data_IF_639176255364
#
_entry.id   IF_639176255364
#
_cell.length_a   1.000
_cell.length_b   1.000
_cell.length_c   1.000
_cell.angle_alpha   90.00
_cell.angle_beta   90.00
_cell.angle_gamma   90.00
#
_symmetry.space_group_name_H-M   'P 1'
#
loop_
_entity.id
_entity.type
_entity.pdbx_description
1 polymer ?
#
# COMPACT_ATOMS: atom_id res chain seq x y z
N UNK A 1 -6.02 -14.89 4.50
CA UNK A 1 -6.23 -14.26 5.60
C UNK A 1 -6.89 -12.94 5.28
N UNK A 2 -7.57 -12.19 6.31
CA UNK A 2 -8.08 -10.93 5.94
C UNK A 2 -7.25 -9.94 5.82
N UNK A 3 -7.00 -8.97 4.78
CA UNK A 3 -5.72 -8.14 5.06
C UNK A 3 -5.62 -6.92 6.22
N UNK A 4 -5.11 -6.75 6.85
CA UNK A 4 -4.78 -5.53 7.81
C UNK A 4 -4.07 -4.29 7.57
N UNK A 5 -4.96 -3.17 7.11
CA UNK A 5 -4.15 -1.93 6.85
C UNK A 5 -3.14 -1.55 8.25
N UNK A 6 -2.03 -1.43 7.25
CA UNK A 6 -1.05 -0.47 8.31
C UNK A 6 -1.07 0.86 8.27
N UNK A 7 -1.91 1.83 8.80
CA UNK A 7 -2.09 3.68 9.41
C UNK A 7 -1.18 3.90 10.07
N UNK A 8 -0.26 3.36 10.99
CA UNK A 8 0.74 3.66 12.09
C UNK A 8 2.26 3.13 11.91
N UNK A 9 2.91 4.26 12.41
CA UNK A 9 4.68 3.27 12.19
C UNK A 9 4.81 2.23 12.58
N UNK A 10 5.48 1.33 11.76
CA UNK A 10 5.92 -0.06 12.46
C UNK A 10 6.93 0.60 13.66
N UNK A 11 6.58 -0.90 14.64
CA UNK A 11 7.97 -0.62 15.72
C UNK A 11 9.51 -0.37 15.31
N UNK A 12 10.20 0.80 16.00
CA UNK A 12 11.69 0.80 15.84
C UNK A 12 12.37 -0.54 16.19
N UNK A 13 11.78 -1.68 17.44
CA UNK A 13 12.46 -2.44 17.32
C UNK A 13 11.78 -3.80 16.58
N UNK A 14 11.08 -3.63 15.78
CA UNK A 14 10.58 -4.44 14.95
C UNK A 14 11.78 -5.40 13.62
N UNK A 15 12.03 -6.67 13.99
CA UNK A 15 13.17 -7.14 12.68
C UNK A 15 12.70 -6.79 11.64
N UNK A 16 11.53 -7.40 11.37
CA UNK A 16 11.02 -6.82 9.51
C UNK A 16 11.32 -5.70 9.32
N UNK A 17 11.73 -4.74 10.33
CA UNK A 17 12.34 -3.55 10.01
C UNK A 17 14.06 -3.14 10.38
N UNK A 18 14.58 -3.85 10.76
CA UNK A 18 15.79 -3.85 11.12
C UNK A 18 16.63 -4.70 10.06
N UNK A 19 18.04 -3.98 9.73
CA UNK A 19 18.67 -4.81 9.21
C UNK A 19 19.24 -6.07 9.14
N UNK A 20 19.39 -7.49 8.46
CA UNK A 20 19.73 -8.76 8.47
C UNK A 20 21.10 -8.42 9.16
N UNK A 21 22.63 -7.62 8.76
CA UNK A 21 23.67 -7.71 9.39
C UNK A 21 23.43 -7.18 11.56
N UNK A 22 22.41 -6.40 11.92
CA UNK A 22 22.10 -6.03 12.83
C UNK A 22 20.72 -6.87 13.58
N UNK A 23 20.66 -7.84 12.89
CA UNK A 23 20.01 -9.16 13.70
C UNK A 23 18.55 -8.90 13.61
N UNK A 24 18.30 -8.43 12.26
CA UNK A 24 16.59 -8.04 11.72
C UNK A 24 16.66 -8.90 10.85
N UNK A 25 15.64 -8.95 9.85
CA UNK A 25 15.48 -9.74 8.77
C UNK A 25 14.87 -8.98 7.59
N UNK A 26 15.84 -7.82 7.49
CA UNK A 26 15.57 -7.26 6.34
C UNK A 26 16.76 -7.15 4.90
N UNK A 27 16.86 -7.62 4.44
CA UNK A 27 18.30 -7.05 3.65
C UNK A 27 18.52 -5.80 2.97
N UNK A 28 17.27 -4.44 3.13
CA UNK A 28 17.75 -3.73 2.85
C UNK A 28 18.97 -2.46 3.39
N UNK A 29 19.12 -1.39 2.64
CA UNK A 29 20.21 -0.81 3.16
C UNK A 29 19.16 0.23 4.14
N UNK A 30 20.47 0.90 5.05
CA UNK A 30 19.38 1.50 6.15
C UNK A 30 19.11 2.66 5.60
N UNK A 31 17.87 2.97 6.07
CA UNK A 31 16.93 4.43 5.91
C UNK A 31 18.26 5.70 6.28
N UNK A 32 17.89 6.54 5.62
CA UNK A 32 18.34 7.90 6.27
C UNK A 32 18.70 8.24 7.71
N UNK A 33 18.38 7.86 8.83
CA UNK A 33 18.44 7.83 10.09
C UNK A 33 19.53 6.87 10.55
N UNK A 34 20.00 6.31 9.71
CA UNK A 34 21.47 5.38 9.84
C UNK A 34 20.51 4.18 10.36
N UNK A 35 21.94 2.81 10.49
CA UNK A 35 21.73 1.87 10.77
C UNK A 35 20.88 1.42 12.36
N UNK A 36 20.34 0.81 12.98
CA UNK A 36 19.74 -0.76 11.93
C UNK A 36 18.72 -0.34 11.41
N UNK A 37 17.72 0.63 11.48
CA UNK A 37 16.61 0.65 10.82
C UNK A 37 16.71 0.87 9.06
N UNK A 38 15.56 0.35 8.47
CA UNK A 38 15.82 0.45 7.26
C UNK A 38 14.31 1.28 7.05
N UNK A 39 13.61 1.31 7.83
CA UNK A 39 12.63 2.67 7.53
C UNK A 39 12.41 3.56 7.44
N UNK A 40 13.25 4.69 7.31
CA UNK A 40 13.31 6.03 6.35
C UNK A 40 13.92 5.25 5.02
N UNK A 41 13.68 4.66 4.51
CA UNK A 41 13.72 4.06 3.39
C UNK A 41 12.17 3.00 2.53
N UNK A 42 12.26 3.86 1.32
CA UNK A 42 10.60 3.36 0.41
C UNK A 42 10.93 1.61 0.74
N UNK A 43 12.46 1.32 -0.30
CA UNK A 43 12.70 -0.08 -0.04
C UNK A 43 12.43 -1.05 1.46
N UNK A 44 13.18 -0.61 1.94
CA UNK A 44 13.21 -1.15 3.42
C UNK A 44 11.98 -1.41 4.31
N UNK A 45 10.75 0.26 3.89
CA UNK A 45 9.63 -0.19 4.66
C UNK A 45 8.60 -1.12 3.99
N UNK A 46 8.95 -0.78 1.96
CA UNK A 46 8.09 -2.16 1.60
C UNK A 46 8.37 -3.58 2.09
N UNK A 47 9.69 -3.92 1.96
CA UNK A 47 10.37 -5.60 2.65
C UNK A 47 9.81 -5.21 3.67
N UNK A 48 9.62 -4.63 4.89
CA UNK A 48 9.31 -5.23 5.99
C UNK A 48 7.68 -5.03 5.78
N UNK A 49 6.92 -4.93 5.26
CA UNK A 49 5.57 -4.46 5.36
C UNK A 49 4.95 -5.96 4.33
N UNK A 50 5.61 -6.15 3.48
CA UNK A 50 5.47 -7.55 2.67
C UNK A 50 6.41 -8.93 3.91
N UNK A 51 7.11 -8.88 4.54
CA UNK A 51 7.16 -9.79 5.78
C UNK A 51 5.93 -9.79 6.57
N UNK A 52 5.59 -8.45 7.31
CA UNK A 52 4.29 -8.59 8.06
C UNK A 52 2.75 -9.31 7.40
N UNK A 53 2.43 -8.87 6.47
CA UNK A 53 1.34 -9.33 5.70
C UNK A 53 1.94 -10.89 5.55
N UNK A 54 2.43 -11.50 5.29
CA UNK A 54 2.93 -12.69 5.13
C UNK A 54 3.05 -13.02 6.40
N UNK A 55 3.02 -12.50 7.62
CA UNK A 55 3.58 -12.96 9.16
C UNK A 55 4.64 -14.12 8.81
N UNK A 56 5.68 -13.52 8.37
CA UNK A 56 6.81 -14.59 8.12
C UNK A 56 8.19 -13.44 8.17
N UNK A 57 9.65 -14.08 8.46
CA UNK A 57 10.45 -13.60 9.33
C UNK A 57 11.86 -14.13 8.34
N UNK A 58 11.58 -14.05 6.69
CA UNK A 58 12.65 -14.19 6.03
C UNK A 58 11.89 -13.13 4.61
N UNK A 59 12.72 -12.57 3.85
CA UNK A 59 12.03 -11.76 2.52
C UNK A 59 12.81 -12.66 1.18
N UNK A 60 11.48 -13.59 1.06
CA UNK A 60 11.79 -14.74 0.44
C UNK A 60 10.61 -13.57 -0.90
N UNK A 61 9.93 -12.45 -0.84
CA UNK A 61 9.49 -12.29 -1.15
C UNK A 61 9.03 -12.09 -2.67
N UNK A 62 10.56 -12.40 -3.93
CA UNK A 62 10.80 -12.31 -4.74
C UNK A 62 10.18 -10.75 -5.79
N UNK A 63 10.69 -9.55 -4.54
CA UNK A 63 10.58 -8.01 -4.84
C UNK A 63 11.81 -7.61 -4.79
N UNK A 64 12.31 -6.70 -6.38
CA UNK A 64 13.20 -6.06 -6.47
C UNK A 64 14.11 -5.88 -4.62
N UNK A 65 15.60 -5.64 -4.80
CA UNK A 65 16.27 -5.01 -3.66
C UNK A 65 16.93 -3.97 -4.38
N UNK A 66 16.32 -3.49 -5.40
CA UNK A 66 17.08 -2.26 -5.92
C UNK A 66 16.25 -0.78 -5.33
N UNK A 67 16.49 0.17 -6.61
CA UNK A 67 15.51 1.40 -6.00
C UNK A 67 14.27 1.12 -6.38
N UNK A 68 13.59 2.19 -5.95
CA UNK A 68 12.57 1.71 -6.04
C UNK A 68 11.74 1.76 -7.40
N UNK A 69 12.55 2.59 -8.79
CA UNK A 69 12.01 2.40 -10.07
C UNK A 69 12.46 0.56 -10.48
N UNK A 70 13.45 -0.10 -9.93
CA UNK A 70 13.47 -1.12 -10.29
C UNK A 70 12.69 -2.43 -9.86
N UNK A 71 11.45 -1.93 -9.20
CA UNK A 71 10.46 -2.94 -8.50
C UNK A 71 9.60 -3.43 -9.88
N UNK A 72 9.14 -2.40 -10.70
CA UNK A 72 8.61 -2.57 -11.74
C UNK A 72 9.05 -3.82 -13.05
N UNK A 73 10.58 -3.40 -13.30
CA UNK A 73 11.38 -4.52 -14.28
C UNK A 73 11.80 -5.48 -13.30
N UNK A 74 11.98 -5.74 -12.30
CA UNK A 74 12.79 -6.98 -11.81
C UNK A 74 12.49 -7.73 -10.94
N UNK A 75 11.18 -7.28 -10.55
CA UNK A 75 10.21 -8.27 -9.52
C UNK A 75 10.02 -9.30 -10.28
N UNK A 76 10.12 -10.44 -9.59
CA UNK A 76 10.18 -11.59 -9.94
C UNK A 76 8.03 -12.03 -10.58
N UNK A 77 7.51 -12.41 -11.80
CA UNK A 77 6.70 -13.31 -12.42
C UNK A 77 5.51 -13.58 -11.36
N UNK A 78 5.72 -13.23 -10.27
CA UNK A 78 4.57 -13.97 -9.13
C UNK A 78 4.18 -12.29 -8.96
N UNK A 79 4.70 -11.32 -8.93
CA UNK A 79 4.05 -10.03 -8.63
C UNK A 79 3.44 -9.66 -10.27
N UNK A 80 2.51 -9.75 -10.41
CA UNK A 80 1.74 -9.48 -11.58
C UNK A 80 1.56 -7.22 -11.68
N UNK A 81 1.81 -7.51 -13.01
CA UNK A 81 1.45 -6.10 -13.16
C UNK A 81 0.34 -5.65 -13.65
N UNK A 82 -0.44 -4.97 -12.91
CA UNK A 82 -1.79 -3.94 -13.18
C UNK A 82 -1.72 -2.40 -12.95
N UNK A 83 -2.86 -1.85 -13.41
CA UNK A 83 -3.08 -0.56 -13.49
C UNK A 83 -4.14 -0.07 -12.62
N UNK A 84 -4.83 -1.26 -12.29
CA UNK A 84 -6.20 -1.07 -11.01
C UNK A 84 -5.47 -1.09 -9.73
N UNK A 85 -5.70 -0.63 -8.47
CA UNK A 85 -4.88 -1.04 -7.35
C UNK A 85 -5.83 -1.72 -6.70
N UNK A 86 -4.98 -3.47 -5.74
CA UNK A 86 -5.29 -4.00 -5.00
C UNK A 86 -4.93 -3.83 -3.65
N UNK A 87 -5.59 -4.37 -2.65
CA UNK A 87 -4.83 -4.14 -0.97
C UNK A 87 -3.70 -5.30 -1.05
N UNK A 88 -2.28 -4.21 -0.49
CA UNK A 88 -1.33 -4.79 -0.47
C UNK A 88 -0.44 -5.03 -1.75
N UNK A 89 -0.85 -3.95 -2.67
CA UNK A 89 -0.34 -3.95 -4.23
C UNK A 89 1.14 -2.97 -3.65
N UNK A 90 1.81 -3.31 -4.62
CA UNK A 90 2.42 -2.23 -4.78
C UNK A 90 2.95 -1.25 -5.68
N UNK A 91 2.65 0.43 -5.29
CA UNK A 91 2.24 1.37 -6.45
C UNK A 91 3.52 1.78 -6.06
N UNK A 92 4.33 1.63 -7.53
CA UNK A 92 5.64 1.88 -8.48
C UNK A 92 5.79 3.40 -9.10
N UNK A 93 6.48 3.71 -8.78
CA UNK A 93 7.22 5.13 -9.69
C UNK A 93 8.66 4.64 -10.20
N UNK A 94 8.66 5.96 -11.01
CA UNK A 94 9.96 5.78 -11.86
C UNK A 94 9.95 7.12 -12.08
N UNK A 95 11.79 7.99 -11.85
CA UNK A 95 12.35 9.47 -11.79
C UNK A 95 12.88 9.15 -12.44
N UNK A 96 13.11 10.54 -13.29
CA UNK A 96 14.37 10.92 -14.13
C UNK A 96 15.59 10.76 -13.42
N UNK A 97 15.68 10.85 -12.26
CA UNK A 97 17.06 10.30 -11.04
C UNK A 97 17.22 8.95 -11.25
N UNK A 98 16.81 7.79 -11.90
CA UNK A 98 16.81 6.81 -11.88
C UNK A 98 16.52 6.08 -10.80
N UNK A 99 16.13 6.52 -9.00
CA UNK A 99 15.69 6.17 -7.96
C UNK A 99 14.10 5.87 -8.17
N UNK A 100 13.11 6.30 -8.62
CA UNK A 100 11.64 6.14 -8.23
C UNK A 100 11.36 5.94 -6.78
N UNK A 101 10.38 5.42 -6.58
CA UNK A 101 9.78 5.04 -5.23
C UNK A 101 8.60 4.33 -5.00
N UNK A 102 8.74 3.87 -4.00
CA UNK A 102 7.54 2.44 -3.47
C UNK A 102 6.64 2.56 -2.77
N UNK A 103 5.35 2.25 -2.96
CA UNK A 103 4.62 2.63 -1.70
C UNK A 103 3.83 1.47 -1.56
N UNK A 104 2.93 0.98 -0.21
CA UNK A 104 1.66 -0.25 0.02
C UNK A 104 0.46 0.16 0.09
N UNK A 105 -0.44 -0.33 -0.90
CA UNK A 105 -1.67 0.36 -1.33
C UNK A 105 -2.71 -0.53 0.30
N UNK A 106 -2.83 0.56 1.33
CA UNK A 106 -3.09 -0.25 2.60
C UNK A 106 -5.23 -0.38 2.67
N UNK A 107 -5.39 1.16 1.65
CA UNK A 107 -6.92 1.01 1.50
C UNK A 107 -7.43 1.12 -0.33
N UNK A 108 -8.13 0.67 -0.77
CA UNK A 108 -8.85 1.14 -1.74
C UNK A 108 -10.09 1.79 -1.63
N UNK A 109 -10.55 3.12 -1.59
CA UNK A 109 -11.66 3.38 -1.33
C UNK A 109 -12.38 3.65 -2.45
N UNK A 110 -12.13 3.34 -4.17
CA UNK A 110 -12.82 3.34 -5.24
C UNK A 110 -11.59 2.97 -6.25
N UNK A 111 -12.42 3.22 -7.01
CA UNK A 111 -11.29 2.97 -8.43
C UNK A 111 -10.63 3.80 -8.92
N UNK A 112 -10.18 5.07 -8.05
CA UNK A 112 -9.80 5.88 -8.47
C UNK A 112 -9.05 6.99 -7.22
N UNK A 113 -9.06 6.21 -5.77
CA UNK A 113 -8.50 6.45 -4.89
C UNK A 113 -8.18 5.99 -3.98
N UNK A 114 -6.72 5.67 -3.76
CA UNK A 114 -6.18 4.55 -2.78
C UNK A 114 -5.74 5.12 -1.81
N UNK A 115 -5.14 5.05 -0.73
CA UNK A 115 -4.82 5.38 0.83
C UNK A 115 -3.57 4.13 0.55
N UNK A 116 -1.94 5.03 0.31
CA UNK A 116 -0.96 4.09 1.03
C UNK A 116 -0.18 4.16 1.86
N UNK A 117 0.48 3.30 2.63
CA UNK A 117 1.55 3.84 3.75
C UNK A 117 3.32 3.69 2.76
N UNK A 118 4.12 4.56 3.25
CA UNK A 118 5.15 4.79 2.76
C UNK A 118 6.04 5.49 3.81
N UNK A 119 7.58 5.21 3.51
CA UNK A 119 8.62 5.67 3.70
C UNK A 119 9.26 6.35 2.77
N UNK A 120 10.60 7.69 2.96
CA UNK A 120 11.15 7.71 2.41
C UNK A 120 12.58 8.59 2.37
N UNK A 121 13.56 7.66 1.98
CA UNK A 121 15.11 8.46 2.46
C UNK A 121 15.31 9.93 2.32
N UNK A 122 14.53 10.53 1.90
CA UNK A 122 14.88 12.27 1.43
C UNK A 122 15.93 12.53 0.03
N UNK A 123 14.74 12.87 -0.71
CA UNK A 123 15.69 12.94 -2.07
C UNK A 123 14.90 14.47 -2.95
N UNK A 124 15.54 15.60 -2.80
CA UNK A 124 14.68 16.36 -3.31
C UNK A 124 14.37 16.53 -4.60
N UNK A 125 15.35 15.34 -5.61
CA UNK A 125 15.15 15.28 -6.76
C UNK A 125 13.80 14.57 -7.20
N UNK A 126 12.96 14.14 -6.27
CA UNK A 126 11.67 13.70 -6.61
C UNK A 126 10.65 14.46 -5.50
N UNK A 127 10.67 15.04 -4.95
CA UNK A 127 10.37 15.88 -3.73
C UNK A 127 9.85 15.16 -2.81
N UNK A 128 11.21 14.01 -1.70
CA UNK A 128 10.79 13.34 -1.27
C UNK A 128 11.59 14.50 0.74
N UNK A 129 11.14 14.24 1.40
CA UNK A 129 12.17 15.39 2.58
C UNK A 129 12.56 14.26 3.74
N UNK A 130 12.58 13.41 3.29
CA UNK A 130 12.84 12.00 4.94
C UNK A 130 11.99 11.79 5.62
N UNK A 131 10.99 10.88 5.55
CA UNK A 131 9.95 10.38 6.18
C UNK A 131 10.35 8.87 6.75
N UNK A 132 10.33 8.76 7.91
CA UNK A 132 10.14 7.68 8.21
C UNK A 132 8.99 7.22 8.16
N UNK A 133 7.73 7.27 8.52
CA UNK A 133 6.41 6.75 7.92
C UNK A 133 5.37 7.56 7.56
N UNK A 134 4.86 7.62 6.69
CA UNK A 134 3.69 8.14 6.73
C UNK A 134 2.21 7.60 5.80
N UNK A 135 1.30 7.65 5.73
CA UNK A 135 -0.08 7.50 4.90
C UNK A 135 -0.24 8.53 3.89
N UNK A 136 -0.32 8.24 2.19
CA UNK A 136 -0.96 9.31 1.66
C UNK A 136 -2.39 8.80 0.92
N UNK A 137 -3.05 10.46 0.60
CA UNK A 137 -3.83 9.78 -0.35
C UNK A 137 -3.44 9.71 -1.64
N UNK A 138 -3.73 8.57 -2.76
CA UNK A 138 -3.41 9.06 -3.79
C UNK A 138 -4.55 8.69 -4.99
N UNK A 139 -4.61 9.22 -5.80
CA UNK A 139 -5.74 9.48 -7.11
C UNK A 139 -5.61 9.43 -8.28
N UNK A 140 -6.36 8.44 -9.04
CA UNK A 140 -6.25 8.07 -10.65
C UNK A 140 -5.92 9.30 -11.37
N UNK A 141 -6.32 10.46 -11.06
CA UNK A 141 -6.46 11.54 -12.50
C UNK A 141 -5.43 12.70 -12.12
N UNK A 142 -4.45 12.54 -11.01
CA UNK A 142 -2.92 12.63 -11.07
C UNK A 142 -2.21 11.83 -11.70
N UNK A 143 -2.76 10.71 -11.84
CA UNK A 143 -1.00 9.47 -12.10
C UNK A 143 -1.66 8.40 -11.08
N UNK A 144 -2.41 8.61 -10.04
CA UNK A 144 -1.95 7.57 -8.84
C UNK A 144 -0.84 8.24 -7.75
N UNK A 145 -0.14 10.00 -8.03
CA UNK A 145 0.60 10.38 -7.14
C UNK A 145 -0.55 10.94 -5.86
N UNK A 146 0.29 11.23 -4.73
CA UNK A 146 -0.51 11.95 -3.83
C UNK A 146 -0.38 13.25 -3.85
N UNK A 147 -1.50 13.24 -3.48
CA UNK A 147 -2.24 14.98 -3.25
C UNK A 147 -1.32 15.62 -2.15
N UNK A 148 -0.90 16.59 -2.74
CA UNK A 148 0.34 17.47 -2.46
C UNK A 148 1.42 18.24 -2.95
N UNK A 149 2.44 18.55 -2.85
CA UNK A 149 3.58 19.26 -3.25
C UNK A 149 4.06 18.68 -4.76
N UNK A 150 4.74 19.30 -5.66
CA UNK A 150 5.08 18.56 -6.86
C UNK A 150 5.67 17.19 -6.35
N UNK A 151 5.77 16.02 -6.38
CA UNK A 151 6.33 14.89 -6.38
C UNK A 151 6.72 14.81 -8.21
N UNK A 152 7.61 14.61 -8.26
CA UNK A 152 8.65 14.43 -9.72
C UNK A 152 8.89 13.09 -9.91
N UNK A 153 7.60 12.56 -9.94
CA UNK A 153 7.71 10.91 -10.46
C UNK A 153 6.86 10.34 -11.41
N UNK A 154 7.03 9.42 -12.03
CA UNK A 154 6.13 9.03 -12.91
C UNK A 154 5.46 7.28 -12.34
N UNK A 155 4.42 7.25 -12.57
CA UNK A 155 3.94 6.13 -12.26
C UNK A 155 3.94 4.82 -12.90
N UNK A 156 4.48 4.06 -12.46
CA UNK A 156 4.61 2.81 -13.60
C UNK A 156 3.06 2.26 -13.23
N UNK A 157 2.34 1.54 -12.40
CA UNK A 157 1.39 1.00 -11.83
C UNK A 157 1.55 0.33 -10.39
N UNK A 158 1.05 -0.53 -10.93
CA UNK A 158 0.62 -1.63 -9.54
C UNK A 158 1.49 -3.03 -9.07
N UNK A 159 2.02 -3.38 -8.54
CA UNK A 159 2.42 -4.88 -8.57
C UNK A 159 1.38 -5.44 -7.54
N UNK A 160 0.62 -6.44 -8.49
CA UNK A 160 -0.11 -7.62 -7.61
C UNK A 160 0.05 -7.94 -6.55
N UNK A 161 -0.10 -8.02 -5.54
CA UNK A 161 0.76 -8.68 -3.93
C UNK A 161 0.36 -10.28 -4.29
N UNK A 162 0.79 -11.43 -4.18
CA UNK A 162 0.69 -12.38 -4.47
C UNK A 162 0.30 -13.20 -3.01
N UNK A 163 0.56 -12.66 -2.17
CA UNK A 163 0.05 -13.16 -0.61
C UNK A 163 -1.01 -12.43 -0.03
N UNK A 164 -1.89 -11.63 -0.79
CA UNK A 164 -2.72 -11.41 -0.18
C UNK A 164 -4.26 -11.56 -1.37
N UNK A 165 -4.78 -12.48 -0.71
CA UNK A 165 -6.40 -13.26 -1.48
C UNK A 165 -7.08 -12.15 -1.79
N UNK A 166 -7.59 -12.20 -3.61
CA UNK A 166 -8.56 -11.20 -3.85
C UNK A 166 -9.35 -10.90 -3.07
N UNK A 167 -9.76 -10.08 -1.99
CA UNK A 167 -11.05 -9.63 -1.83
C UNK A 167 -11.63 -8.58 -2.70
N UNK A 168 -12.35 -9.13 -3.38
CA UNK A 168 -12.92 -9.08 -4.55
C UNK A 168 -13.41 -7.10 -4.29
N UNK A 169 -12.41 -6.32 -5.03
CA UNK A 169 -12.26 -5.02 -5.64
C UNK A 169 -14.18 -4.24 -5.19
N UNK A 170 -14.36 -4.06 -4.42
CA UNK A 170 -15.70 -3.59 -4.70
C UNK A 170 -15.86 -2.58 -5.75
N UNK A 171 -16.13 -2.95 -7.02
CA UNK A 171 -16.93 -2.59 -7.78
C UNK A 171 -18.23 -1.60 -7.45
N UNK A 172 -18.56 -1.26 -7.93
CA UNK A 172 -20.32 -0.28 -7.50
C UNK A 172 -21.10 -1.56 -7.35
N UNK A 173 -20.96 -2.69 -7.37
CA UNK A 173 -21.98 -3.92 -7.43
C UNK A 173 -22.62 -3.62 -6.09
N UNK A 174 -21.48 -3.50 -5.02
CA UNK A 174 -21.32 -4.17 -3.63
C UNK A 174 -22.13 -2.98 -2.92
N UNK A 175 -21.79 -1.85 -3.46
CA UNK A 175 -23.00 -0.08 -2.64
C UNK A 175 -24.41 -0.80 -3.19
N UNK A 176 -24.52 -0.72 -4.28
CA UNK A 176 -25.64 -0.74 -5.05
C UNK A 176 -26.60 -1.99 -4.38
N UNK A 177 -26.06 -3.25 -4.15
CA UNK A 177 -26.79 -4.62 -3.66
C UNK A 177 -26.83 -3.94 -1.93
N UNK A 178 -25.74 -3.02 -1.28
CA UNK A 178 -26.08 -2.64 0.07
C UNK A 178 -27.23 -1.81 0.44
N UNK A 179 -27.14 -0.71 -0.39
CA UNK A 179 -27.77 0.41 -0.95
C UNK A 179 -29.77 -0.29 -1.04
N UNK A 180 -29.79 -1.55 -2.01
CA UNK A 180 -31.27 -1.89 -2.65
C UNK A 180 -31.42 -2.85 -0.82
N UNK A 181 -30.44 -3.61 -0.57
CA UNK A 181 -30.78 -4.51 0.66
C UNK A 181 -31.33 -3.24 2.04
N UNK A 182 -31.53 -2.14 2.25
CA UNK A 182 -31.34 -1.12 3.02
C UNK A 182 -32.69 -0.67 3.01
N UNK A 183 -32.88 -0.03 1.67
CA UNK A 183 -34.04 0.23 1.36
C UNK A 183 -35.13 -0.87 1.03
N UNK A 184 -34.70 -2.04 0.80
CA UNK A 184 -35.61 -2.85 0.61
C UNK A 184 -36.11 -3.86 2.58
N UNK A 185 -34.96 -3.17 3.50
CA UNK A 185 -35.20 -3.29 5.04
C UNK A 185 -36.20 -1.99 5.50
N UNK A 186 -35.47 -0.93 4.91
CA UNK A 186 -36.54 0.28 5.42
C UNK A 186 -37.98 0.14 4.77
N UNK A 187 -38.57 -0.63 3.58
CA UNK A 187 -39.52 -0.47 2.59
C UNK A 187 -40.05 -1.56 3.70
N UNK A 188 -39.85 -2.79 4.50
CA UNK A 188 -40.79 -3.75 5.16
C UNK A 188 -41.18 -2.98 6.54
N UNK A 189 -39.86 -2.31 6.99
CA UNK A 189 -40.35 -1.58 8.18
C UNK A 189 -41.49 -0.99 8.63
N UNK A 190 -41.81 0.22 6.99
CA UNK A 190 -43.08 0.93 6.89
C UNK A 190 -44.28 -0.08 6.84
N UNK A 191 -44.36 -0.74 6.29
CA UNK A 191 -45.51 -1.72 6.00
C UNK A 191 -45.74 -2.67 6.83
N UNK A 192 -44.98 -2.43 8.17
CA UNK A 192 -45.25 -3.27 9.55
C UNK A 192 -46.16 -2.55 10.63
N UNK A 193 -46.69 -1.12 10.61
CA UNK A 193 -47.47 -0.15 11.36
C UNK A 193 -48.91 -0.26 10.59
N UNK A 194 -49.86 -1.06 10.42
CA UNK A 194 -50.87 -1.21 10.61
C UNK A 194 -51.95 -1.82 11.47
N UNK A 195 -51.99 -0.77 12.43
CA UNK A 195 -53.00 -0.49 13.66
C UNK A 195 -54.17 -2.01 14.18
N UNK A 196 -53.65 -2.05 15.42
CA UNK A 196 -54.58 -2.26 16.11
C UNK A 196 -55.17 -2.20 17.07
N UNK A 197 -55.95 -0.95 17.30
CA UNK A 197 -56.85 -0.50 18.18
C UNK A 197 -58.26 -1.56 18.35
N UNK A 198 -58.06 -1.81 19.26
CA UNK A 198 -59.09 -2.66 20.52
C UNK A 198 -59.65 -1.63 21.90
#
# INVERSE_FOLDING_TARGET
MAYTPRLEAPSASDPKWIMSQYGGFNDCIAGSEGPPSVIPNCTGYVHGRVMEIRNHNTDDSGLSFGNGVTYWTDSSSAWIREQNPSLGAILCYSSVSGLGHVAVVEQVIDNDTVVVSESDYGDPSIGLAGVRFRTLTCIRSNGWRPAGPAWNVTPQGFLKNPYVDDQPSHGPLSTILLLLLYKLKERRSAHGKRIVRL
#
